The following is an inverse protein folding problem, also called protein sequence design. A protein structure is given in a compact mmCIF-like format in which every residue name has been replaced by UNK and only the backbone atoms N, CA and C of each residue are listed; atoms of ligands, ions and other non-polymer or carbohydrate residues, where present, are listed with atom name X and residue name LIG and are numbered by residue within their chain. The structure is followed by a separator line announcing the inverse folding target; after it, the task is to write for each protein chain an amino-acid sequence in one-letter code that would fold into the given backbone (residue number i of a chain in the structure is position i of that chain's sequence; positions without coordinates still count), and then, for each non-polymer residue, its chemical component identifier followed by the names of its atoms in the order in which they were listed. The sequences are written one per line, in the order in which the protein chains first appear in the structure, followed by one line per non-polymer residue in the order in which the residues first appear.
data_IF_765329602993
#
_entry.id   IF_765329602993
#
_cell.length_a   1.000
_cell.length_b   1.000
_cell.length_c   1.000
_cell.angle_alpha   90.00
_cell.angle_beta   90.00
_cell.angle_gamma   90.00
#
_symmetry.space_group_name_H-M   'P 1'
#
loop_
_entity.id
_entity.type
_entity.pdbx_description
1 polymer ?
#
# COMPACT_ATOMS: atom_id res chain seq x y z
N UNK A 1 -3.51 19.44 9.77
CA UNK A 1 -3.31 19.13 10.69
C UNK A 1 -2.87 17.29 10.31
N UNK A 2 -1.76 17.55 11.49
CA UNK A 2 -1.13 15.78 11.12
C UNK A 2 -1.77 14.60 10.64
N UNK A 3 -1.70 13.30 9.97
CA UNK A 3 -2.08 12.94 9.60
C UNK A 3 -1.94 11.75 11.19
N UNK A 4 -3.38 11.46 11.44
CA UNK A 4 -3.39 10.37 12.75
C UNK A 4 -3.03 8.94 12.19
N UNK A 5 -1.71 8.56 12.13
CA UNK A 5 -1.68 7.67 11.76
C UNK A 5 -2.44 6.05 12.28
N UNK A 6 -2.63 5.89 14.05
CA UNK A 6 -4.00 5.26 14.50
C UNK A 6 -5.12 5.49 13.88
N UNK A 7 -5.56 6.07 13.65
CA UNK A 7 -7.05 6.37 13.25
C UNK A 7 -6.88 5.89 11.65
N UNK A 8 -5.92 6.22 10.67
CA UNK A 8 -5.80 5.64 9.40
C UNK A 8 -5.70 4.04 9.53
N UNK A 9 -4.39 3.47 10.43
CA UNK A 9 -4.89 2.17 10.49
C UNK A 9 -6.25 1.40 10.98
N UNK A 10 -6.45 1.77 11.31
CA UNK A 10 -8.37 1.58 12.20
C UNK A 10 -9.06 1.76 11.10
N UNK A 11 -9.19 3.07 9.92
CA UNK A 11 -9.98 2.86 9.35
C UNK A 11 -9.59 2.35 7.90
N UNK A 12 -8.57 1.68 7.90
CA UNK A 12 -7.83 0.78 6.95
C UNK A 12 -8.43 -0.72 7.10
N UNK A 13 -8.22 -0.93 8.62
CA UNK A 13 -8.71 -2.32 9.12
C UNK A 13 -10.51 -2.50 8.89
N UNK A 14 -10.87 -1.67 9.24
CA UNK A 14 -12.50 -1.59 8.92
C UNK A 14 -12.91 -1.80 7.50
N UNK A 15 -12.46 -1.03 6.36
CA UNK A 15 -12.38 -0.69 5.48
C UNK A 15 -12.17 -2.38 4.70
N UNK A 16 -11.05 -3.15 5.11
CA UNK A 16 -10.92 -4.90 4.95
C UNK A 16 -12.00 -5.52 4.87
N UNK A 17 -12.56 -5.54 6.36
CA UNK A 17 -13.48 -6.00 6.62
C UNK A 17 -14.70 -5.64 6.13
N UNK A 18 -15.09 -4.57 5.84
CA UNK A 18 -16.75 -4.18 4.96
C UNK A 18 -16.25 -4.51 3.21
N UNK A 19 -14.95 -4.60 2.63
CA UNK A 19 -14.65 -5.49 1.82
C UNK A 19 -14.84 -7.27 1.31
N UNK A 20 -14.12 -7.45 2.67
CA UNK A 20 -14.39 -9.34 3.34
C UNK A 20 -16.15 -9.18 2.85
N UNK A 21 -16.65 -8.69 3.51
CA UNK A 21 -18.30 -9.09 3.66
C UNK A 21 -18.81 -8.85 2.42
N UNK A 22 -18.73 -7.48 1.77
CA UNK A 22 -19.08 -7.09 0.62
C UNK A 22 -18.74 -8.04 -0.72
N UNK A 23 -17.66 -8.55 -1.07
CA UNK A 23 -17.40 -9.83 -2.08
C UNK A 23 -17.66 -11.06 -1.26
N UNK A 24 -17.86 -11.40 -0.25
CA UNK A 24 -18.93 -12.54 0.41
C UNK A 24 -20.16 -12.44 -0.01
N UNK A 25 -20.55 -11.73 0.72
CA UNK A 25 -22.60 -11.20 0.10
C UNK A 25 -22.63 -11.36 -1.16
N UNK A 26 -22.02 -10.28 -1.88
CA UNK A 26 -21.98 -10.25 -3.10
C UNK A 26 -21.78 -11.16 -4.12
N UNK A 27 -20.40 -12.09 -4.13
CA UNK A 27 -20.59 -13.52 -4.49
C UNK A 27 -21.31 -14.48 -4.44
N UNK A 28 -21.84 -14.77 -3.17
CA UNK A 28 -23.14 -15.50 -3.09
C UNK A 28 -24.66 -14.90 -3.52
N UNK A 29 -24.46 -13.88 -3.25
CA UNK A 29 -26.01 -13.29 -4.42
C UNK A 29 -25.99 -13.29 -5.68
N UNK A 30 -24.57 -13.40 -6.17
CA UNK A 30 -24.46 -13.12 -7.57
C UNK A 30 -24.51 -11.35 -7.95
N UNK A 31 -23.87 -10.87 -7.06
CA UNK A 31 -23.91 -9.51 -7.15
C UNK A 31 -22.72 -8.74 -6.49
N UNK A 32 -21.89 -9.62 -8.02
CA UNK A 32 -20.16 -8.77 -8.28
C UNK A 32 -19.88 -8.04 -8.50
N UNK A 33 -19.35 -7.03 -7.16
CA UNK A 33 -19.00 -6.05 -7.39
C UNK A 33 -17.32 -6.21 -8.15
N UNK A 34 -17.25 -4.93 -8.91
CA UNK A 34 -16.51 -5.01 -9.80
C UNK A 34 -14.99 -4.18 -9.00
N UNK A 35 -13.82 -4.46 -9.19
CA UNK A 35 -12.31 -4.02 -8.80
C UNK A 35 -12.29 -2.73 -8.75
N UNK A 36 -12.42 -1.78 -10.11
CA UNK A 36 -12.72 -0.67 -10.25
C UNK A 36 -13.43 0.40 -8.62
N UNK A 37 -14.62 -0.41 -8.32
CA UNK A 37 -15.83 0.08 -8.11
C UNK A 37 -15.49 -0.41 -6.07
N UNK A 38 -14.78 -0.78 -5.72
CA UNK A 38 -14.14 -1.24 -4.73
C UNK A 38 -13.04 -0.28 -4.77
N UNK A 39 -11.86 -0.11 -5.54
CA UNK A 39 -10.69 0.57 -5.88
C UNK A 39 -11.20 2.07 -5.17
N UNK A 40 -11.94 2.45 -6.00
CA UNK A 40 -13.07 4.00 -5.85
C UNK A 40 -13.54 4.27 -4.32
N UNK A 41 -14.15 3.32 -3.97
CA UNK A 41 -14.88 3.57 -2.47
C UNK A 41 -14.02 3.47 -1.46
N UNK A 42 -13.19 2.70 -1.11
CA UNK A 42 -11.96 2.53 -0.44
C UNK A 42 -11.29 3.95 -0.44
N UNK A 43 -11.05 4.57 -1.72
CA UNK A 43 -10.30 5.79 -1.99
C UNK A 43 -10.78 6.99 -1.49
N UNK A 44 -11.91 7.03 -1.90
CA UNK A 44 -12.65 7.79 -1.30
C UNK A 44 -12.77 8.01 0.07
N UNK A 45 -13.42 7.14 0.87
CA UNK A 45 -13.69 6.99 2.19
C UNK A 45 -12.25 7.31 3.04
N UNK A 46 -11.18 7.17 2.19
CA UNK A 46 -9.55 6.76 2.84
C UNK A 46 -9.49 8.50 3.20
N UNK A 47 -10.09 9.16 1.69
CA UNK A 47 -9.69 10.36 1.33
C UNK A 47 -10.45 11.56 2.32
N UNK A 48 -11.56 11.00 2.43
CA UNK A 48 -13.01 11.86 3.25
C UNK A 48 -12.53 12.20 4.87
N UNK A 49 -11.92 10.75 5.43
CA UNK A 49 -11.56 10.53 6.33
C UNK A 49 -10.13 11.28 6.64
N UNK A 50 -8.96 11.07 6.18
CA UNK A 50 -7.84 11.69 6.42
C UNK A 50 -7.55 12.22 5.13
N UNK A 51 -8.27 13.42 5.01
CA UNK A 51 -7.71 14.60 4.39
C UNK A 51 -6.13 14.86 3.59
N UNK A 52 -5.44 14.06 4.31
CA UNK A 52 -3.98 14.39 4.66
C UNK A 52 -3.45 13.00 3.28
N UNK A 53 -4.09 12.50 3.04
CA UNK A 53 -3.61 11.34 1.98
C UNK A 53 -3.95 11.79 1.02
N UNK A 54 -2.84 12.06 0.67
CA UNK A 54 -2.67 12.21 -1.02
C UNK A 54 -2.64 11.03 -1.52
N UNK A 55 -3.72 10.83 -2.93
CA UNK A 55 -3.96 9.73 -3.86
C UNK A 55 -4.29 9.94 -4.91
N UNK A 56 -3.47 9.48 -5.81
CA UNK A 56 -3.26 9.58 -7.75
C UNK A 56 -4.11 8.34 -7.94
N UNK A 57 -5.01 8.77 -8.37
CA UNK A 57 -5.42 7.41 -9.25
C UNK A 57 -5.47 7.55 -10.73
N UNK A 58 -4.93 6.35 -11.28
CA UNK A 58 -4.83 6.16 -12.69
C UNK A 58 -6.17 6.04 -13.06
N UNK A 59 -6.00 6.41 -14.98
CA UNK A 59 -7.13 6.10 -15.65
C UNK A 59 -6.66 5.27 -16.49
N UNK A 60 -7.24 4.34 -17.28
CA UNK A 60 -7.07 3.61 -18.43
C UNK A 60 -5.64 3.62 -19.07
N UNK A 61 -5.67 4.71 -19.59
CA UNK A 61 -4.70 5.07 -20.15
C UNK A 61 -2.92 5.02 -19.41
N UNK A 62 -3.05 5.93 -18.02
CA UNK A 62 -1.95 6.16 -17.33
C UNK A 62 -2.07 4.39 -16.87
N UNK A 63 -2.81 3.49 -16.53
CA UNK A 63 -2.41 2.35 -15.93
C UNK A 63 -1.81 1.40 -17.24
N UNK A 64 -1.76 1.85 -18.14
CA UNK A 64 -0.96 1.00 -19.77
C UNK A 64 0.33 1.50 -19.67
N UNK A 65 0.88 2.31 -19.02
CA UNK A 65 2.04 2.62 -19.17
C UNK A 65 2.91 2.11 -17.85
N UNK A 66 2.09 2.43 -16.70
CA UNK A 66 2.16 2.31 -15.42
C UNK A 66 2.01 0.92 -14.34
N UNK A 67 1.35 0.20 -15.20
CA UNK A 67 0.43 -1.02 -14.64
C UNK A 67 -0.04 -0.46 -13.07
N UNK A 68 -0.56 0.74 -12.78
CA UNK A 68 -0.88 0.65 -11.24
C UNK A 68 -2.24 1.27 -11.79
N UNK A 69 -3.28 0.94 -10.37
CA UNK A 69 -4.85 1.56 -10.35
C UNK A 69 -4.35 2.56 -9.55
N UNK A 70 -3.80 3.19 -8.36
CA UNK A 70 -3.29 4.17 -8.09
C UNK A 70 -1.53 4.26 -7.32
N UNK A 71 -1.68 5.36 -6.97
CA UNK A 71 -0.85 5.89 -5.88
C UNK A 71 -0.69 6.26 -4.93
N UNK A 72 0.12 5.95 -3.79
CA UNK A 72 0.54 6.79 -2.35
C UNK A 72 1.48 8.03 -2.31
N UNK A 73 1.21 8.97 -2.12
CA UNK A 73 3.15 9.66 -1.84
C UNK A 73 3.10 9.92 -0.30
N UNK A 74 4.03 9.36 0.12
CA UNK A 74 4.28 9.62 1.57
C UNK A 74 5.16 10.42 2.12
N UNK A 75 5.03 11.23 2.59
CA UNK A 75 6.18 12.56 2.69
C UNK A 75 6.12 13.46 3.54
N UNK A 76 7.33 14.51 3.45
CA UNK A 76 7.07 15.99 3.51
C UNK A 76 7.77 16.70 2.74
N UNK A 77 8.21 17.94 2.33
CA UNK A 77 9.57 18.97 2.03
C UNK A 77 10.70 18.49 2.77
N UNK A 78 11.14 18.29 4.60
CA UNK A 78 11.70 18.22 5.62
C UNK A 78 11.71 16.97 5.66
N UNK A 79 11.07 16.11 5.29
CA UNK A 79 11.85 14.62 5.56
C UNK A 79 11.97 13.46 4.11
N UNK A 80 11.01 14.20 2.47
CA UNK A 80 10.78 13.61 1.51
C UNK A 80 10.18 13.24 1.57
N UNK A 81 9.43 12.40 -0.04
CA UNK A 81 8.52 11.62 -0.06
C UNK A 81 9.10 10.13 -0.90
N UNK A 82 8.19 9.12 -0.36
CA UNK A 82 7.89 7.68 -1.23
C UNK A 82 6.93 7.04 -1.73
N UNK A 83 7.08 6.53 -2.67
CA UNK A 83 5.71 6.31 -3.35
C UNK A 83 5.36 4.53 -3.18
N UNK A 84 3.89 4.45 -2.96
CA UNK A 84 3.52 3.07 -3.11
C UNK A 84 2.77 3.45 -4.23
N UNK A 85 3.25 2.54 -5.30
CA UNK A 85 2.35 2.02 -6.86
C UNK A 85 1.66 0.77 -6.50
N UNK A 86 0.43 0.88 -6.52
CA UNK A 86 -0.55 -0.18 -6.20
C UNK A 86 -1.37 -0.75 -7.51
N UNK A 87 -1.11 -1.53 -7.70
CA UNK A 87 -2.40 -2.47 -8.66
C UNK A 87 -2.88 -3.53 -7.52
N UNK A 88 -4.69 -3.22 -7.82
CA UNK A 88 -5.80 -3.38 -7.64
C UNK A 88 -5.95 -5.28 -8.00
N UNK A 89 -6.17 -6.40 -7.60
CA UNK A 89 -7.00 -7.31 -7.85
C UNK A 89 -7.43 -8.31 -6.92
N UNK A 90 -9.25 -8.11 -7.92
CA UNK A 90 -10.09 -8.99 -6.78
C UNK A 90 -9.94 -10.38 -7.24
N UNK A 91 -10.43 -11.38 -6.14
CA UNK A 91 -10.57 -12.56 -6.22
C UNK A 91 -11.82 -13.41 -6.93
N UNK A 92 -11.57 -14.33 -7.92
CA UNK A 92 -12.58 -14.90 -8.77
C UNK A 92 -12.78 -16.34 -8.43
N UNK A 93 -13.82 -16.90 -7.35
CA UNK A 93 -13.78 -18.40 -7.07
C UNK A 93 -13.03 -18.53 -6.67
N UNK A 94 -11.51 -18.83 -6.44
CA UNK A 94 -10.43 -19.44 -6.11
C UNK A 94 -9.04 -18.84 -6.68
N UNK A 95 -8.97 -17.81 -7.79
CA UNK A 95 -8.28 -17.46 -8.36
C UNK A 95 -8.47 -16.00 -8.02
N UNK A 96 -7.32 -15.27 -8.41
CA UNK A 96 -6.87 -13.80 -8.86
C UNK A 96 -6.57 -13.82 -10.67
N UNK A 97 -7.68 -14.20 -11.16
CA UNK A 97 -7.92 -14.31 -12.71
C UNK A 97 -7.24 -13.38 -13.56
N UNK A 98 -6.94 -12.11 -12.97
CA UNK A 98 -6.73 -10.89 -13.35
C UNK A 98 -5.12 -10.58 -13.56
N UNK A 99 -4.43 -11.83 -12.67
CA UNK A 99 -3.09 -11.65 -12.82
C UNK A 99 -2.37 -12.36 -14.18
N UNK A 100 -3.23 -12.53 -14.95
CA UNK A 100 -2.95 -13.29 -16.02
C UNK A 100 -3.40 -12.44 -17.36
N UNK A 101 -3.92 -10.62 -16.56
CA UNK A 101 -3.48 -9.79 -17.84
C UNK A 101 -2.54 -9.23 -18.46
N UNK A 102 -2.59 -8.93 -19.51
CA UNK A 102 -1.29 -9.06 -20.27
C UNK A 102 -0.89 -7.45 -20.16
N UNK A 103 0.29 -7.14 -19.67
CA UNK A 103 1.31 -5.86 -19.85
C UNK A 103 1.48 -5.28 -21.28
N UNK A 104 2.43 -4.32 -21.03
CA UNK A 104 2.79 -3.67 -22.06
C UNK A 104 3.86 -4.75 -23.45
N UNK A 105 3.32 -5.36 -24.14
CA UNK A 105 3.82 -6.01 -24.72
C UNK A 105 5.02 -5.32 -25.92
N UNK A 106 4.75 -4.22 -26.22
CA UNK A 106 5.58 -3.30 -27.28
C UNK A 106 6.80 -2.57 -26.16
N UNK A 107 6.75 -2.91 -24.61
CA UNK A 107 8.02 -2.93 -24.10
C UNK A 107 8.36 -4.39 -23.25
N UNK A 108 7.92 -5.34 -23.99
CA UNK A 108 8.63 -6.99 -23.78
C UNK A 108 7.89 -7.33 -22.49
N UNK A 109 6.41 -6.99 -21.79
CA UNK A 109 5.82 -7.18 -20.81
C UNK A 109 4.88 -8.30 -20.66
N UNK A 110 5.07 -9.23 -21.00
CA UNK A 110 4.02 -10.32 -20.55
C UNK A 110 2.65 -9.98 -19.78
N UNK A 111 3.17 -9.93 -18.52
CA UNK A 111 1.89 -8.95 -17.95
C UNK A 111 1.76 -7.97 -17.31
N UNK A 112 0.79 -7.46 -16.97
CA UNK A 112 0.60 -6.07 -16.08
C UNK A 112 1.66 -5.97 -15.11
N UNK A 113 1.88 -6.75 -14.16
CA UNK A 113 2.45 -6.50 -12.71
C UNK A 113 4.28 -6.31 -13.50
N UNK A 114 4.63 -6.39 -14.64
CA UNK A 114 5.85 -6.81 -14.76
C UNK A 114 5.98 -4.84 -15.22
N UNK A 115 4.98 -4.35 -16.19
CA UNK A 115 4.53 -3.09 -16.35
C UNK A 115 5.05 -1.74 -14.95
N UNK A 116 4.41 -2.57 -14.21
CA UNK A 116 4.61 -1.82 -12.92
C UNK A 116 5.98 -1.80 -12.33
N UNK A 117 5.99 -2.89 -11.77
CA UNK A 117 7.30 -2.95 -11.47
C UNK A 117 8.64 -2.59 -12.19
N UNK A 118 8.36 -2.31 -13.97
CA UNK A 118 9.63 -1.82 -14.45
C UNK A 118 9.49 -0.25 -14.37
N UNK A 119 8.23 0.09 -14.31
CA UNK A 119 7.96 1.34 -14.30
C UNK A 119 8.22 2.08 -12.71
N UNK A 120 8.54 1.38 -11.89
CA UNK A 120 8.97 1.44 -10.24
C UNK A 120 10.33 1.80 -10.21
N UNK A 121 11.11 0.65 -11.46
CA UNK A 121 12.82 0.90 -10.91
C UNK A 121 13.44 1.87 -11.91
N UNK A 122 12.85 2.82 -12.61
CA UNK A 122 13.61 4.59 -12.73
C UNK A 122 13.42 5.07 -11.42
N UNK A 123 13.20 4.68 -10.19
CA UNK A 123 12.78 5.46 -8.56
C UNK A 123 13.45 4.67 -7.55
N UNK A 124 14.37 5.01 -6.72
CA UNK A 124 14.67 4.28 -5.76
C UNK A 124 13.68 4.58 -4.70
N UNK A 125 12.98 5.47 -4.40
CA UNK A 125 11.92 5.99 -3.85
C UNK A 125 10.10 5.34 -4.03
N UNK A 126 9.95 4.40 -4.65
CA UNK A 126 9.01 4.19 -5.44
C UNK A 126 8.69 2.55 -5.08
N UNK A 127 7.82 1.89 -4.05
CA UNK A 127 7.64 0.80 -3.87
C UNK A 127 6.28 -0.04 -5.09
N UNK A 128 6.39 -1.38 -5.42
CA UNK A 128 5.28 -1.43 -6.01
C UNK A 128 4.66 -2.56 -5.66
N UNK A 129 3.32 -2.47 -5.12
CA UNK A 129 2.71 -3.37 -4.10
C UNK A 129 1.33 -4.13 -5.28
N UNK A 130 0.57 -4.99 -4.83
CA UNK A 130 -0.73 -5.46 -5.05
C UNK A 130 -1.69 -5.60 -4.00
N UNK A 131 -2.43 -4.53 -3.92
CA UNK A 131 -3.61 -5.08 -3.06
C UNK A 131 -4.44 -6.24 -3.78
N UNK A 132 -4.58 -7.18 -2.84
CA UNK A 132 -6.30 -8.27 -3.09
C UNK A 132 -7.32 -7.67 -2.60
N UNK A 133 -8.56 -8.01 -3.17
CA UNK A 133 -10.01 -7.93 -2.63
C UNK A 133 -10.61 -9.08 -2.56
N UNK A 134 -10.23 -8.77 -1.32
CA UNK A 134 -10.78 -11.25 -0.61
C UNK A 134 -12.46 -10.78 -0.30
N UNK A 135 -12.61 -12.12 -0.23
CA UNK A 135 -13.87 -12.23 0.35
C UNK A 135 -14.69 -13.27 0.16
N UNK A 136 -14.91 -14.22 1.08
CA UNK A 136 -15.54 -15.91 1.11
C UNK A 136 -15.62 -16.35 2.24
N UNK A 137 -16.86 -17.42 1.97
CA UNK A 137 -16.80 -18.07 3.35
C UNK A 137 -15.88 -19.60 3.94
N UNK A 138 -15.42 -19.43 4.83
CA UNK A 138 -14.48 -20.50 5.40
C UNK A 138 -14.44 -21.30 4.35
N UNK A 139 -15.20 -22.06 4.45
CA UNK A 139 -15.20 -23.82 3.23
C UNK A 139 -15.13 -23.46 2.20
N UNK A 140 -14.25 -22.09 1.48
CA UNK A 140 -14.00 -22.19 0.08
C UNK A 140 -12.74 -22.95 -0.38
N UNK A 141 -12.00 -23.08 0.45
CA UNK A 141 -10.82 -23.15 0.48
C UNK A 141 -10.95 -24.75 1.72
N UNK A 142 -10.29 -25.72 1.13
CA UNK A 142 -10.06 -26.96 2.24
C UNK A 142 -8.66 -26.45 2.88
N UNK A 143 -8.00 -26.08 2.58
CA UNK A 143 -6.30 -25.88 3.19
C UNK A 143 -6.90 -24.51 3.53
N UNK A 144 -6.38 -24.58 5.43
CA UNK A 144 -5.76 -23.27 6.21
C UNK A 144 -4.93 -22.43 5.24
N UNK A 145 -4.72 -21.46 4.87
CA UNK A 145 -3.43 -20.43 4.54
C UNK A 145 -3.00 -20.01 5.70
N UNK A 146 -1.89 -20.27 6.02
CA UNK A 146 -1.81 -19.57 7.24
C UNK A 146 -0.28 -18.46 6.79
N UNK A 147 -0.65 -16.95 7.32
CA UNK A 147 0.26 -16.13 6.49
C UNK A 147 1.69 -16.36 7.19
N UNK A 148 2.47 -16.00 6.31
CA UNK A 148 3.73 -15.46 7.53
C UNK A 148 3.77 -14.58 8.53
N UNK A 149 2.97 -13.52 8.30
CA UNK A 149 2.55 -12.39 9.28
C UNK A 149 1.66 -13.00 10.20
N UNK A 150 0.75 -14.55 10.62
CA UNK A 150 0.11 -14.69 11.74
C UNK A 150 1.22 -15.83 12.41
N UNK A 151 2.28 -15.69 11.67
CA UNK A 151 3.53 -16.52 12.59
C UNK A 151 4.11 -15.78 13.54
N UNK A 152 4.28 -15.27 13.27
CA UNK A 152 5.08 -13.65 14.00
C UNK A 152 4.13 -12.63 14.72
N UNK A 153 2.84 -12.54 14.63
CA UNK A 153 1.80 -11.56 14.84
C UNK A 153 1.08 -11.82 16.05
N UNK A 154 0.59 -12.97 15.30
CA UNK A 154 -0.50 -13.99 16.11
C UNK A 154 -1.62 -14.09 14.79
N UNK A 155 -2.67 -14.96 15.61
CA UNK A 155 -3.76 -14.99 14.43
C UNK A 155 -4.44 -13.80 14.28
N UNK A 156 -5.28 -13.66 13.36
CA UNK A 156 -5.92 -12.30 12.86
C UNK A 156 -7.24 -12.60 12.42
N UNK A 157 -8.21 -11.73 12.50
CA UNK A 157 -9.51 -12.29 12.50
C UNK A 157 -9.53 -12.03 10.31
N UNK A 158 -10.00 -12.77 10.13
CA UNK A 158 -10.23 -13.50 8.93
C UNK A 158 -10.64 -12.47 7.95
N UNK A 159 -11.05 -11.07 8.33
CA UNK A 159 -12.30 -10.26 7.71
C UNK A 159 -11.09 -9.26 7.40
N UNK A 160 -9.75 -8.95 8.06
CA UNK A 160 -9.13 -8.07 7.98
C UNK A 160 -7.89 -8.40 6.63
N UNK A 161 -8.09 -9.66 6.05
CA UNK A 161 -7.66 -9.88 4.47
C UNK A 161 -8.48 -9.59 3.48
N UNK A 162 -9.65 -9.02 4.03
CA UNK A 162 -10.52 -8.25 3.18
C UNK A 162 -9.17 -7.12 1.99
N UNK A 163 -8.71 -6.55 2.19
CA UNK A 163 -7.61 -5.83 1.65
C UNK A 163 -6.46 -6.53 2.23
N UNK A 164 -5.59 -7.47 1.26
CA UNK A 164 -4.21 -8.07 1.44
C UNK A 164 -2.97 -7.16 0.57
N UNK A 165 -2.21 -6.88 0.98
CA UNK A 165 -1.16 -6.32 0.14
C UNK A 165 0.25 -7.06 -0.15
N UNK A 166 0.51 -7.39 -0.92
CA UNK A 166 1.70 -8.08 -1.46
C UNK A 166 2.52 -7.39 -2.21
N UNK A 167 4.39 -7.54 -2.31
CA UNK A 167 5.14 -7.25 -3.00
C UNK A 167 5.05 -7.43 -4.61
N UNK A 168 4.54 -6.69 -5.75
CA UNK A 168 4.28 -7.28 -6.89
C UNK A 168 5.78 -7.86 -7.49
N UNK A 169 7.12 -8.07 -7.14
CA UNK A 169 7.91 -8.67 -6.90
C UNK A 169 7.62 -9.99 -6.43
N UNK A 170 6.90 -10.26 -4.83
CA UNK A 170 6.99 -11.57 -4.87
C UNK A 170 5.25 -12.12 -5.33
N UNK A 171 4.85 -11.07 -5.70
CA UNK A 171 3.76 -11.63 -7.02
C UNK A 171 4.13 -12.43 -8.40
N UNK A 172 5.53 -11.14 -8.88
CA UNK A 172 6.12 -12.13 -10.17
C UNK A 172 7.00 -13.30 -10.38
N UNK A 173 7.38 -13.34 -8.86
CA UNK A 173 8.30 -14.37 -8.58
C UNK A 173 7.35 -16.08 -8.30
N UNK A 174 5.91 -15.85 -7.48
CA UNK A 174 4.93 -16.69 -7.89
C UNK A 174 4.20 -17.15 -8.66
N UNK A 175 4.08 -16.00 -9.44
CA UNK A 175 3.02 -15.83 -10.93
C UNK A 175 3.98 -16.82 -12.00
N UNK A 176 5.47 -16.26 -12.08
CA UNK A 176 5.93 -16.81 -13.32
C UNK A 176 7.04 -17.93 -12.76
N UNK A 177 7.45 -18.24 -11.58
CA UNK A 177 7.90 -19.53 -11.66
C UNK A 177 7.02 -20.80 -11.53
N UNK A 178 5.50 -20.40 -11.75
CA UNK A 178 5.08 -21.83 -11.87
C UNK A 178 5.23 -22.75 -13.06
N UNK A 179 6.56 -22.43 -13.89
CA UNK A 179 6.50 -23.57 -15.16
C UNK A 179 6.51 -24.64 -14.19
N UNK A 180 6.87 -25.15 -13.57
CA UNK A 180 7.37 -26.73 -12.69
C UNK A 180 5.93 -27.11 -11.93
N UNK A 181 4.87 -26.63 -12.02
CA UNK A 181 3.59 -26.71 -11.26
C UNK A 181 3.07 -26.41 -11.89
N UNK A 182 2.13 -26.53 -12.62
CA UNK A 182 1.11 -26.83 -13.95
C UNK A 182 0.34 -25.54 -13.80
N UNK A 183 0.56 -24.58 -14.55
CA UNK A 183 -0.21 -23.49 -15.12
C UNK A 183 -1.23 -23.04 -14.82
N UNK A 184 -2.55 -23.96 -14.69
CA UNK A 184 -3.79 -24.02 -14.23
C UNK A 184 -3.59 -23.42 -12.85
N UNK A 185 -2.59 -23.52 -11.80
CA UNK A 185 -2.81 -23.19 -10.62
C UNK A 185 -1.78 -21.91 -10.16
N UNK A 186 -1.37 -20.86 -11.31
CA UNK A 186 -0.81 -19.92 -10.96
C UNK A 186 -1.19 -18.78 -10.50
N UNK A 187 -2.50 -18.47 -10.13
CA UNK A 187 -3.51 -17.65 -9.82
C UNK A 187 -4.08 -17.92 -8.49
N UNK A 188 -4.04 -18.86 -8.15
CA UNK A 188 -5.15 -19.58 -6.88
C UNK A 188 -4.56 -18.72 -5.96
N UNK A 189 -5.62 -18.73 -5.19
CA UNK A 189 -5.34 -17.98 -3.47
C UNK A 189 -4.11 -18.36 -2.50
N UNK A 190 -4.63 -19.23 -2.50
CA UNK A 190 -3.33 -19.80 -1.54
C UNK A 190 -2.25 -19.70 -1.74
N UNK A 191 -1.68 -19.70 -2.65
CA UNK A 191 -0.39 -19.57 -3.55
C UNK A 191 0.51 -18.20 -2.75
N UNK A 192 -0.66 -16.79 -3.03
CA UNK A 192 -0.19 -15.70 -2.70
C UNK A 192 -0.28 -14.97 -0.64
N UNK A 193 -1.41 -15.72 -0.45
CA UNK A 193 -1.76 -15.60 1.34
C UNK A 193 -0.80 -15.93 1.83
N UNK A 194 0.07 -16.31 1.60
CA UNK A 194 1.15 -16.81 2.74
C UNK A 194 1.88 -15.49 2.91
N UNK A 195 2.62 -15.51 1.87
CA UNK A 195 3.40 -13.81 2.01
C UNK A 195 2.49 -12.36 1.86
N UNK A 196 1.43 -12.78 2.15
CA UNK A 196 0.29 -11.50 1.73
C UNK A 196 0.49 -11.23 3.53
N UNK A 197 -0.05 -9.36 4.07
CA UNK A 197 -0.44 -8.98 4.82
C UNK A 197 -1.40 -8.07 5.18
N UNK A 198 -2.22 -7.77 5.61
CA UNK A 198 -3.11 -7.03 5.92
C UNK A 198 -2.87 -5.59 5.44
N UNK A 199 -3.57 -4.73 4.29
CA UNK A 199 -2.78 -3.56 3.84
C UNK A 199 -2.49 -2.37 4.91
N UNK A 200 -3.20 -2.08 5.58
CA UNK A 200 -3.00 -1.52 7.20
C UNK A 200 -1.67 -1.68 7.60
N UNK A 201 -0.66 -2.86 7.49
CA UNK A 201 0.48 -2.84 7.72
C UNK A 201 1.61 -2.69 6.92
N UNK A 202 1.10 -1.80 6.22
CA UNK A 202 1.97 -1.19 4.78
C UNK A 202 2.51 0.38 5.87
N UNK A 203 1.58 0.36 6.51
CA UNK A 203 1.70 1.65 7.38
C UNK A 203 2.30 1.62 8.96
N UNK A 204 2.53 0.16 9.40
CA UNK A 204 3.07 0.09 10.56
C UNK A 204 3.96 -1.04 11.14
N UNK A 205 4.58 -0.92 11.42
CA UNK A 205 5.42 -2.20 12.24
C UNK A 205 5.08 -3.15 13.29
N UNK A 206 3.73 -2.31 13.29
CA UNK A 206 3.23 -3.02 14.74
C UNK A 206 2.28 -4.31 14.39
N UNK A 207 3.07 -5.39 14.82
CA UNK A 207 2.61 -6.98 14.60
C UNK A 207 1.47 -6.96 15.85
N UNK A 208 1.33 -6.48 16.78
CA UNK A 208 0.10 -6.05 18.27
C UNK A 208 -1.38 -6.28 17.38
N UNK A 209 -2.84 -7.54 17.68
CA UNK A 209 -3.81 -7.54 17.38
C UNK A 209 -4.57 -5.88 17.98
N UNK A 210 -4.86 -5.20 17.15
CA UNK A 210 -5.45 -4.17 17.63
C UNK A 210 -6.21 -3.75 18.80
N UNK A 211 -6.46 -5.08 19.47
CA UNK A 211 -7.47 -5.13 20.57
C UNK A 211 -6.36 -4.63 21.90
N UNK A 212 -5.19 -4.55 21.83
CA UNK A 212 -4.43 -3.74 22.70
C UNK A 212 -4.25 -2.34 22.25
N UNK A 213 -5.04 -1.78 22.31
CA UNK A 213 -5.14 -0.17 21.42
C UNK A 213 -4.35 0.52 22.65
N UNK A 214 -4.35 -0.01 23.83
CA UNK A 214 -4.39 0.87 24.90
C UNK A 214 -2.50 0.79 24.99
N UNK A 215 -1.42 0.10 24.72
CA UNK A 215 -0.08 -0.13 24.56
C UNK A 215 0.41 0.67 23.05
N UNK A 216 -0.64 0.18 21.96
CA UNK A 216 -0.54 0.95 20.96
C UNK A 216 -0.73 2.76 20.80
N UNK A 217 -1.79 3.21 21.78
CA UNK A 217 -2.02 4.51 21.76
C UNK A 217 -0.92 4.96 22.36
N UNK A 218 -0.16 4.59 23.34
CA UNK A 218 0.68 5.27 23.80
C UNK A 218 2.25 5.32 23.78
N UNK A 219 2.26 4.58 22.63
CA UNK A 219 3.28 4.73 21.42
C UNK A 219 3.52 5.10 19.99
N UNK A 220 2.54 5.10 19.22
CA UNK A 220 2.77 5.25 17.61
C UNK A 220 1.85 6.89 17.75
N UNK A 221 0.81 7.12 18.70
CA UNK A 221 -0.06 8.41 18.82
C UNK A 221 0.98 9.59 19.39
N UNK A 222 2.06 9.13 20.12
CA UNK A 222 3.23 10.00 20.33
C UNK A 222 4.04 10.25 19.64
N UNK A 223 4.47 9.83 18.81
CA UNK A 223 5.50 10.00 17.97
C UNK A 223 5.34 11.22 16.89
N UNK A 224 6.75 11.64 17.07
CA UNK A 224 6.60 13.09 16.33
C UNK A 224 6.53 12.45 14.86
N UNK A 225 6.91 13.42 14.15
CA UNK A 225 6.29 13.31 12.51
C UNK A 225 7.51 12.66 11.91
N UNK A 226 8.81 13.27 11.94
CA UNK A 226 9.80 12.66 11.79
C UNK A 226 10.11 10.80 11.74
N UNK A 227 9.44 10.92 13.46
CA UNK A 227 9.67 9.39 13.78
C UNK A 227 8.41 8.63 12.87
N UNK A 228 7.26 8.99 12.85
CA UNK A 228 6.03 8.53 12.39
C UNK A 228 6.34 8.28 10.63
N UNK A 229 7.23 9.32 9.77
CA UNK A 229 7.95 9.19 8.69
C UNK A 229 9.06 7.58 8.26
N UNK A 230 9.63 7.74 9.30
CA UNK A 230 10.82 6.65 9.20
C UNK A 230 10.26 5.54 9.95
N UNK A 231 9.16 5.40 10.66
CA UNK A 231 8.33 3.92 10.93
C UNK A 231 7.80 3.66 9.65
N UNK A 232 6.81 4.76 9.18
CA UNK A 232 5.90 3.96 7.66
C UNK A 232 6.90 3.39 6.47
N UNK A 233 8.08 4.71 6.58
CA UNK A 233 9.05 3.87 5.36
C UNK A 233 9.72 2.74 5.64
N UNK A 234 10.67 2.70 7.25
CA UNK A 234 10.64 1.41 7.46
C UNK A 234 9.67 0.16 7.28
N UNK A 235 8.09 0.15 8.16
CA UNK A 235 7.41 -0.63 7.46
C UNK A 235 7.36 -1.17 6.01
N UNK A 236 7.22 -0.47 5.07
CA UNK A 236 7.26 -0.49 3.81
C UNK A 236 8.40 -1.09 3.15
N UNK A 237 9.72 -0.67 3.31
CA UNK A 237 10.95 -1.85 3.58
C UNK A 237 10.62 -3.01 4.06
N UNK A 238 10.18 -3.55 4.72
CA UNK A 238 10.47 -4.78 5.44
C UNK A 238 9.09 -5.44 4.77
N UNK A 239 7.86 -5.05 5.07
CA UNK A 239 6.79 -5.34 3.52
C UNK A 239 7.15 -5.90 2.95
N UNK A 240 8.16 -4.95 1.83
CA UNK A 240 8.19 -5.46 0.44
C UNK A 240 9.73 -6.68 0.85
N UNK A 241 10.16 -6.64 1.59
CA UNK A 241 11.48 -7.46 1.37
C UNK A 241 10.68 -9.12 2.06
N UNK A 242 9.92 -8.82 3.25
CA UNK A 242 9.43 -9.87 3.57
C UNK A 242 8.29 -10.78 3.03
N UNK A 243 7.90 -9.41 1.91
CA UNK A 243 7.22 -10.30 1.04
C UNK A 243 8.22 -11.46 -0.38
N UNK A 244 9.04 -10.50 -0.37
CA UNK A 244 10.03 -11.02 -1.81
C UNK A 244 10.89 -12.43 -1.39
N UNK A 245 11.36 -12.37 0.08
CA UNK A 245 12.17 -13.31 0.42
C UNK A 245 11.78 -14.48 0.28
N UNK A 246 10.53 -14.71 0.50
CA UNK A 246 9.89 -15.78 1.76
C UNK A 246 10.74 -16.09 3.04
N UNK A 247 12.00 -15.23 3.00
CA UNK A 247 12.96 -15.84 4.63
C UNK A 247 12.50 -15.39 6.13
N UNK A 248 11.82 -15.99 6.76
CA UNK A 248 11.48 -15.61 8.27
C UNK A 248 11.90 -16.78 8.83
N UNK A 249 12.91 -17.45 8.85
CA UNK A 249 14.08 -18.18 9.85
C UNK A 249 14.00 -16.86 11.00
N UNK A 250 13.70 -17.40 12.51
CA UNK A 250 14.17 -16.61 13.69
C UNK A 250 14.18 -15.31 13.61
N UNK A 251 13.02 -14.91 12.77
CA UNK A 251 13.12 -13.46 12.42
C UNK A 251 13.37 -11.97 13.65
N UNK A 252 13.10 -12.13 14.97
CA UNK A 252 13.30 -11.40 15.39
C UNK A 252 14.41 -10.70 15.82
N UNK A 253 15.58 -11.38 15.13
CA UNK A 253 16.73 -11.29 15.79
C UNK A 253 17.14 -9.90 14.25
N UNK A 254 17.04 -10.40 13.45
CA UNK A 254 16.58 -9.46 11.98
C UNK A 254 15.93 -8.31 11.94
N UNK A 255 15.08 -8.46 12.69
CA UNK A 255 13.78 -7.56 13.08
C UNK A 255 13.94 -6.49 13.80
N UNK A 256 14.58 -6.80 15.07
CA UNK A 256 15.95 -5.70 15.82
C UNK A 256 16.64 -5.14 15.14
N UNK A 257 17.24 -5.65 14.57
CA UNK A 257 18.48 -5.86 13.88
C UNK A 257 18.44 -4.24 12.54
N UNK A 258 17.51 -4.81 11.79
CA UNK A 258 16.94 -3.95 10.57
C UNK A 258 16.15 -3.09 11.53
N UNK A 259 15.36 -2.85 12.87
CA UNK A 259 15.24 -1.71 13.59
C UNK A 259 16.51 -1.04 14.23
N UNK A 260 17.72 -1.70 14.94
CA UNK A 260 18.63 -0.89 15.19
C UNK A 260 19.64 -0.24 14.50
N UNK A 261 19.68 -1.25 13.10
CA UNK A 261 20.16 -0.93 12.02
C UNK A 261 20.36 0.38 10.93
N UNK A 262 18.46 0.53 11.03
CA UNK A 262 17.52 1.87 10.24
C UNK A 262 17.27 2.52 11.05
N UNK A 263 17.16 2.65 12.34
CA UNK A 263 17.09 3.87 13.14
C UNK A 263 18.49 4.38 13.33
N UNK A 264 19.27 4.16 13.44
CA UNK A 264 21.08 4.50 13.58
C UNK A 264 22.33 4.35 12.58
N UNK A 265 21.77 4.36 11.71
CA UNK A 265 22.25 3.96 10.27
C UNK A 265 22.35 5.54 9.60
N UNK A 266 23.44 6.06 9.61
CA UNK A 266 23.37 7.59 8.65
C UNK A 266 23.38 7.71 7.36
N UNK A 267 22.22 7.00 7.14
CA UNK A 267 21.82 6.17 5.64
C UNK A 267 20.89 7.69 5.08
N UNK A 268 20.49 9.01 6.06
CA UNK A 268 19.96 10.00 5.93
C UNK A 268 20.80 11.19 5.49
N UNK A 269 21.69 10.58 5.18
CA UNK A 269 23.24 12.18 5.14
C UNK A 269 23.25 12.34 3.29
N UNK A 270 22.78 10.98 2.42
CA UNK A 270 22.74 11.24 1.40
C UNK A 270 21.64 11.96 0.60
N UNK A 271 21.32 13.08 0.44
CA UNK A 271 20.09 14.07 0.21
C UNK A 271 20.40 14.70 -1.27
N UNK A 272 21.37 14.14 -2.09
CA UNK A 272 21.36 15.06 -3.27
C UNK A 272 19.78 15.20 -4.30
N UNK A 273 19.73 13.79 -4.43
CA UNK A 273 19.09 13.25 -5.82
C UNK A 273 17.52 13.44 -5.14
N UNK A 274 16.79 13.65 -3.65
CA UNK A 274 15.81 13.18 -3.12
C UNK A 274 15.12 14.64 -3.76
N UNK A 275 15.97 16.09 -3.26
CA UNK A 275 15.12 17.03 -3.50
C UNK A 275 15.03 17.60 -4.90
N UNK A 276 15.37 16.57 -6.37
CA UNK A 276 14.67 16.48 -7.47
C UNK A 276 13.16 15.62 -7.33
N UNK A 277 13.03 14.69 -6.73
CA UNK A 277 11.86 13.96 -6.52
C UNK A 277 11.14 14.78 -5.87
N UNK A 278 11.55 15.31 -4.92
CA UNK A 278 10.60 16.43 -3.69
C UNK A 278 10.03 17.58 -4.70
N UNK A 279 11.11 18.15 -5.96
CA UNK A 279 9.87 19.09 -6.75
C UNK A 279 9.27 18.46 -8.10
N UNK A 280 9.47 17.23 -8.23
CA UNK A 280 8.81 16.66 -9.04
C UNK A 280 7.36 16.30 -8.58
N UNK A 281 7.40 15.68 -7.49
CA UNK A 281 6.19 16.03 -6.34
C UNK A 281 5.51 17.14 -6.46
N UNK A 282 6.35 17.67 -5.89
CA UNK A 282 6.01 19.50 -6.32
C UNK A 282 4.84 19.83 -7.44
N UNK A 283 5.88 19.79 -8.38
CA UNK A 283 5.15 19.63 -9.93
C UNK A 283 4.15 19.38 -10.08
N UNK A 284 4.07 18.16 -9.37
CA UNK A 284 2.37 17.41 -9.93
C UNK A 284 1.45 18.00 -9.47
N UNK A 285 1.52 18.10 -8.22
CA UNK A 285 0.66 18.49 -7.04
C UNK A 285 0.35 19.94 -7.36
N UNK A 286 1.12 20.57 -7.66
CA UNK A 286 1.11 21.92 -8.32
C UNK A 286 1.13 22.30 -9.66
N UNK A 287 0.45 21.24 -10.27
CA UNK A 287 -0.20 21.54 -12.06
C UNK A 287 -1.14 21.57 -11.98
N UNK A 288 -1.38 22.50 -12.58
CA UNK A 288 -3.05 22.88 -12.96
C UNK A 288 -3.72 21.86 -13.52
N UNK A 289 -3.45 20.98 -13.92
CA UNK A 289 -3.97 19.97 -13.73
C UNK A 289 -4.74 18.91 -12.81
N UNK A 290 -3.75 18.70 -11.69
CA UNK A 290 -4.22 18.09 -10.59
C UNK A 290 -5.28 18.76 -10.02
N UNK A 291 -5.35 20.48 -10.14
CA UNK A 291 -6.75 20.87 -9.47
C UNK A 291 -7.75 20.82 -9.77
N UNK A 292 -7.21 21.01 -11.85
CA UNK A 292 -8.47 20.75 -12.60
C UNK A 292 -8.98 19.26 -12.01
N UNK A 293 -8.80 18.52 -12.07
CA UNK A 293 -9.17 16.98 -11.77
C UNK A 293 -10.05 16.35 -11.14
N UNK A 294 -9.18 17.23 -9.96
CA UNK A 294 -9.43 17.33 -8.56
C UNK A 294 -10.34 19.03 -7.78
N UNK A 295 -11.66 18.61 -8.59
CA UNK A 295 -12.34 20.11 -7.92
C UNK A 295 -12.87 19.79 -6.70
N UNK A 296 -12.29 19.17 -5.74
CA UNK A 296 -12.79 18.93 -4.25
C UNK A 296 -12.09 19.95 -3.45
N UNK A 297 -10.52 20.37 -4.40
CA UNK A 297 -10.14 21.92 -3.52
C UNK A 297 -10.30 23.15 -4.51
N UNK A 298 -10.90 23.88 -4.15
CA UNK A 298 -11.19 25.24 -4.46
C UNK A 298 -9.56 26.10 -3.99
N UNK A 299 -9.67 27.08 -5.01
CA UNK A 299 -8.33 27.94 -5.23
C UNK A 299 -8.87 29.38 -4.30
N UNK A 300 -7.77 29.36 -3.17
CA UNK A 300 -8.03 30.18 -2.71
C UNK A 300 -6.34 31.07 -2.57
N UNK A 301 -6.47 32.73 -2.84
CA UNK A 301 -5.35 33.75 -3.61
C UNK A 301 -4.26 33.26 -2.64
N UNK A 302 -2.89 33.46 -3.25
CA UNK A 302 -1.77 32.85 -2.91
C UNK A 302 -1.39 33.78 -1.46
N UNK A 303 -1.44 34.84 -1.27
CA UNK A 303 -0.42 36.24 -0.72
C UNK A 303 -0.90 36.27 0.47
N UNK A 304 -2.15 35.60 1.39
CA UNK A 304 -2.31 35.35 2.60
C UNK A 304 -2.24 34.60 3.29
N UNK A 305 -1.41 33.44 3.01
CA UNK A 305 -0.77 32.20 3.42
C UNK A 305 0.66 32.33 3.99
N UNK A 306 1.02 33.32 3.55
CA UNK A 306 2.84 33.66 3.70
C UNK A 306 3.09 33.50 4.89
N UNK A 307 2.56 33.54 6.35
CA UNK A 307 3.10 34.16 7.82
C UNK A 307 3.12 33.09 8.81
N UNK A 308 2.17 31.85 8.86
CA UNK A 308 2.24 31.50 9.89
C UNK A 308 2.04 30.03 9.75
N UNK A 309 2.95 28.85 9.66
CA UNK A 309 2.25 28.21 10.34
C UNK A 309 3.89 26.94 10.01
N UNK A 310 4.13 25.66 10.87
CA UNK A 310 5.75 24.94 11.13
C UNK A 310 5.28 23.09 11.08
N UNK A 311 6.33 22.86 10.62
CA UNK A 311 7.21 21.57 10.42
C UNK A 311 6.30 20.19 10.87
N UNK A 312 5.49 19.88 9.83
CA UNK A 312 4.75 18.33 10.51
C UNK A 312 4.97 17.64 9.16
N UNK A 313 5.05 16.22 9.23
CA UNK A 313 4.65 14.76 8.08
C UNK A 313 3.69 14.87 8.13
N UNK A 314 3.46 15.26 6.50
CA UNK A 314 2.49 15.65 5.93
C UNK A 314 2.61 15.01 4.06
N UNK A 315 1.66 13.88 4.32
CA UNK A 315 0.98 13.31 3.33
C UNK A 315 0.06 14.67 2.67
N UNK A 316 1.03 15.21 1.51
CA UNK A 316 0.80 16.76 1.30
C UNK A 316 0.24 17.77 2.03
N UNK A 317 1.14 18.82 2.59
CA UNK A 317 0.88 19.90 2.84
C UNK A 317 0.28 20.56 1.94
N UNK A 318 -0.68 20.88 2.06
CA UNK A 318 -1.46 22.47 2.46
C UNK A 318 -1.43 22.46 3.63
N UNK A 319 -0.69 23.85 4.16
CA UNK A 319 -1.06 24.84 4.64
C UNK A 319 0.25 25.51 5.14
N UNK A 320 -0.08 27.32 4.71
CA UNK A 320 0.85 28.01 5.33
C UNK A 320 2.07 27.81 5.84
N UNK A 321 3.02 28.64 4.98
CA UNK A 321 3.38 30.07 4.68
C UNK A 321 2.65 30.10 2.87
#
# INVERSE_FOLDING_TARGET
MPLNLLSLIRDMDRLSAETWDRIKIGDLANLKFREDSITDELLFTLMRKHPQLAVKRFNQYEEKSTGADWEWWIGSRSFGWFRLRIQAKRVHGKKYKQLDHRGDIDAGHEFQYQTLIADCQDDDATYPFHVFFNGWPETRFSESFKSDHEDRCGKLAQELWGCAAVSSYAVHDLHFNSKKTRWARRADVPRYMPVSLPWSRLFTLACKNMSDIHTAELGIGKLSPRETFTHMHSATLVAEKATREGIFGDSTEMWQDALRNHLLTDFILELPDYARETQDAWRFFASRDYFEDNQSFPPRSGEFLYRTLPDTVLVLDLESD
#
